data_IF_893087032750
#
_entry.id   IF_893087032750
#
_cell.length_a   1.000
_cell.length_b   1.000
_cell.length_c   1.000
_cell.angle_alpha   90.00
_cell.angle_beta   90.00
_cell.angle_gamma   90.00
#
_symmetry.space_group_name_H-M   'P 1'
#
loop_
_entity.id
_entity.type
_entity.pdbx_description
1 polymer ?
#
# COMPACT_ATOMS: atom_id res chain seq x y z
N UNK A 1 3.04 -0.78 17.81
CA UNK A 1 2.39 -0.31 19.28
C UNK A 1 2.74 -1.59 20.42
N UNK A 2 3.25 -1.40 21.70
CA UNK A 2 2.94 -2.04 22.46
C UNK A 2 2.65 -2.20 24.28
N UNK A 3 0.38 -2.00 23.89
CA UNK A 3 -0.54 -1.48 24.95
C UNK A 3 -1.19 -2.76 25.18
N UNK A 4 -2.38 -2.51 26.16
CA UNK A 4 -3.10 -3.80 26.05
C UNK A 4 -3.63 -4.48 25.23
N UNK A 5 -4.13 -3.46 24.01
CA UNK A 5 -5.35 -3.23 22.98
C UNK A 5 -3.87 -4.09 22.07
N UNK A 6 -2.80 -3.58 21.82
CA UNK A 6 -2.10 -4.50 20.43
C UNK A 6 -1.67 -6.02 20.97
N UNK A 7 -1.69 -5.93 22.02
CA UNK A 7 -0.86 -7.21 22.90
C UNK A 7 -2.17 -8.34 22.74
N UNK A 8 -3.39 -8.43 22.24
CA UNK A 8 -4.60 -8.95 21.97
C UNK A 8 -5.00 -10.05 23.23
N UNK A 9 -4.56 -10.19 24.21
CA UNK A 9 -4.18 -10.94 25.31
C UNK A 9 -6.13 -11.35 25.57
N UNK A 10 -6.52 -10.67 25.34
CA UNK A 10 -7.95 -10.58 25.87
C UNK A 10 -9.08 -11.33 24.89
N UNK A 11 -8.53 -11.10 23.40
CA UNK A 11 -8.89 -12.08 22.42
C UNK A 11 -7.99 -13.47 22.65
N UNK A 12 -7.08 -13.54 22.57
CA UNK A 12 -6.36 -14.67 22.67
C UNK A 12 -6.80 -15.93 23.78
N UNK A 13 -7.18 -15.13 25.09
CA UNK A 13 -7.84 -16.05 26.14
C UNK A 13 -9.25 -16.65 25.76
N UNK A 14 -10.45 -15.35 24.98
CA UNK A 14 -11.34 -15.66 24.35
C UNK A 14 -11.65 -17.40 23.56
N UNK A 15 -10.87 -17.22 22.31
CA UNK A 15 -10.51 -17.82 21.49
C UNK A 15 -10.11 -19.19 21.88
N UNK A 16 -8.82 -18.88 22.95
CA UNK A 16 -8.32 -20.24 23.05
C UNK A 16 -7.86 -21.34 22.55
N UNK A 17 -7.14 -22.77 22.67
CA UNK A 17 -6.77 -23.40 21.78
C UNK A 17 -7.64 -24.06 20.89
N UNK A 18 -6.85 -24.04 19.45
CA UNK A 18 -7.65 -24.80 18.20
C UNK A 18 -9.24 -23.71 18.12
N UNK A 19 -9.25 -22.60 18.21
CA UNK A 19 -10.29 -21.77 17.79
C UNK A 19 -9.37 -21.05 16.13
N UNK A 20 -10.11 -20.11 15.88
CA UNK A 20 -9.67 -19.13 15.34
C UNK A 20 -10.24 -17.24 15.34
N UNK A 21 -9.58 -16.48 14.59
CA UNK A 21 -9.66 -15.69 15.28
C UNK A 21 -10.67 -14.12 14.09
N UNK A 22 -11.64 -15.17 12.99
CA UNK A 22 -11.45 -14.31 12.17
C UNK A 22 -13.20 -13.88 12.34
N UNK A 23 -13.49 -14.49 13.53
CA UNK A 23 -14.69 -14.11 13.85
C UNK A 23 -14.67 -12.86 15.60
N UNK A 24 -13.85 -12.98 15.72
CA UNK A 24 -13.62 -12.42 17.08
C UNK A 24 -13.60 -10.61 16.89
N UNK A 25 -14.60 -9.69 17.65
CA UNK A 25 -14.31 -8.64 17.44
C UNK A 25 -12.73 -7.77 17.25
N UNK A 26 -11.96 -8.11 17.73
CA UNK A 26 -10.74 -7.53 18.18
C UNK A 26 -10.14 -7.87 16.35
N UNK A 27 -10.21 -8.54 15.86
CA UNK A 27 -9.92 -8.78 14.01
C UNK A 27 -11.52 -7.63 13.39
N UNK A 28 -12.40 -8.25 14.02
CA UNK A 28 -13.18 -6.68 13.06
C UNK A 28 -12.81 -4.99 13.56
N UNK A 29 -12.28 -4.93 14.76
CA UNK A 29 -11.68 -3.58 14.62
C UNK A 29 -10.73 -3.23 14.31
N UNK A 30 -9.68 -4.20 14.17
CA UNK A 30 -8.31 -3.90 13.40
C UNK A 30 -7.96 -4.63 12.42
N UNK A 31 -8.77 -5.20 11.87
CA UNK A 31 -8.03 -5.90 10.50
C UNK A 31 -8.17 -5.17 9.20
N UNK A 32 -8.25 -4.01 9.63
CA UNK A 32 -8.54 -2.78 8.21
C UNK A 32 -6.83 -1.69 8.62
N UNK A 33 -6.55 -1.94 9.61
CA UNK A 33 -5.04 -1.46 9.90
C UNK A 33 -3.77 -2.35 9.66
N UNK A 34 -4.04 -3.38 8.50
CA UNK A 34 -3.14 -3.96 8.26
C UNK A 34 -3.06 -3.83 6.71
N UNK A 35 -1.37 -3.51 6.44
CA UNK A 35 -1.40 -3.06 5.14
C UNK A 35 -2.12 -4.17 3.71
N UNK A 36 -2.47 -3.25 2.85
CA UNK A 36 -3.00 -3.82 1.72
C UNK A 36 -1.75 -3.33 0.37
N UNK A 37 -1.57 -4.66 0.12
CA UNK A 37 -0.32 -4.02 -0.97
C UNK A 37 -1.15 -3.75 -2.49
N UNK A 38 -0.83 -3.10 -3.17
CA UNK A 38 -1.36 -2.19 -4.10
C UNK A 38 -0.91 -3.03 -5.66
N UNK A 39 -0.02 -4.38 -5.45
CA UNK A 39 0.93 -4.79 -6.63
C UNK A 39 0.91 -6.21 -6.21
N UNK A 40 0.72 -6.62 -5.57
CA UNK A 40 0.77 -8.32 -5.04
C UNK A 40 -0.56 -8.94 -5.21
N UNK A 41 -0.53 -9.68 -6.10
CA UNK A 41 -1.89 -10.99 -6.32
C UNK A 41 -1.88 -11.61 -5.53
N UNK A 42 -3.12 -12.02 -4.17
CA UNK A 42 -2.94 -12.49 -2.88
C UNK A 42 -4.01 -13.65 -3.36
N UNK A 43 -4.66 -14.04 -4.89
CA UNK A 43 -6.17 -14.53 -4.60
C UNK A 43 -5.39 -15.65 -4.96
N UNK A 44 -6.31 -17.20 -4.96
CA UNK A 44 -6.57 -18.26 -5.09
C UNK A 44 -5.39 -18.58 -6.79
N UNK A 45 -4.75 -19.92 -6.73
CA UNK A 45 -4.26 -20.19 -7.82
C UNK A 45 -5.09 -20.27 -8.54
N UNK A 46 -6.63 -20.87 -8.43
CA UNK A 46 -7.56 -20.60 -9.31
C UNK A 46 -8.16 -19.86 -9.87
N UNK A 47 -8.59 -18.56 -9.25
CA UNK A 47 -9.33 -17.10 -9.74
C UNK A 47 -8.28 -16.52 -10.19
N UNK A 48 -6.77 -16.33 -9.59
CA UNK A 48 -5.54 -15.82 -10.56
C UNK A 48 -5.60 -16.18 -11.74
N UNK A 49 -6.09 -17.45 -12.10
CA UNK A 49 -5.53 -18.48 -13.37
C UNK A 49 -7.18 -17.57 -14.40
N UNK A 50 -8.22 -17.85 -13.40
CA UNK A 50 -9.23 -17.23 -14.04
C UNK A 50 -9.32 -15.99 -14.35
N UNK A 51 -9.01 -15.19 -13.33
CA UNK A 51 -8.53 -13.34 -13.87
C UNK A 51 -7.78 -13.36 -15.12
N UNK A 52 -6.68 -14.16 -15.45
CA UNK A 52 -5.73 -14.58 -17.26
C UNK A 52 -4.84 -14.19 -16.43
N UNK A 53 -4.18 -15.09 -15.03
CA UNK A 53 -3.16 -15.14 -14.91
C UNK A 53 -1.93 -14.37 -15.46
N UNK A 54 -2.47 -13.15 -14.62
CA UNK A 54 -1.56 -11.94 -14.72
C UNK A 54 0.19 -12.17 -13.82
N UNK A 55 1.18 -11.71 -14.48
CA UNK A 55 2.66 -11.85 -13.92
C UNK A 55 2.57 -10.48 -13.16
N UNK A 56 4.03 -10.32 -12.17
CA UNK A 56 4.06 -8.94 -11.28
C UNK A 56 4.45 -8.03 -12.54
N UNK A 57 5.39 -8.24 -13.71
CA UNK A 57 5.80 -7.35 -14.68
C UNK A 57 4.78 -6.84 -15.28
N UNK A 58 3.27 -7.88 -15.74
CA UNK A 58 2.14 -7.14 -16.19
C UNK A 58 1.58 -6.01 -15.79
N UNK A 59 1.56 -6.49 -14.21
CA UNK A 59 0.72 -5.37 -13.31
C UNK A 59 1.28 -4.35 -13.29
N UNK A 60 2.73 -4.65 -13.27
CA UNK A 60 3.43 -3.15 -12.74
C UNK A 60 3.78 -2.33 -13.87
N UNK A 61 3.89 -2.92 -15.03
CA UNK A 61 4.03 -2.00 -16.46
C UNK A 61 2.23 -1.25 -16.61
N UNK A 62 1.14 -2.04 -16.37
CA UNK A 62 -0.03 -1.66 -16.02
C UNK A 62 -0.08 -0.06 -15.10
N UNK A 63 0.57 -0.51 -13.99
CA UNK A 63 0.30 0.35 -12.85
C UNK A 63 1.61 1.90 -13.13
N UNK A 64 2.63 1.44 -13.78
CA UNK A 64 3.12 2.52 -14.24
C UNK A 64 2.25 3.59 -15.40
N UNK A 65 1.48 2.82 -15.96
CA UNK A 65 0.65 3.88 -17.09
C UNK A 65 -0.33 4.17 -16.52
N UNK A 66 -1.09 3.70 -15.53
CA UNK A 66 -1.84 4.31 -14.84
C UNK A 66 -1.56 5.67 -14.36
N UNK A 67 -0.48 5.53 -12.87
CA UNK A 67 0.47 7.01 -12.47
C UNK A 67 0.87 7.81 -13.02
N UNK A 68 1.37 7.33 -14.52
CA UNK A 68 1.76 8.70 -15.01
C UNK A 68 0.37 9.12 -16.13
N UNK A 69 -0.66 8.85 -16.41
CA UNK A 69 -1.84 9.26 -16.80
C UNK A 69 -2.51 9.79 -15.88
N UNK A 70 -2.43 9.39 -14.69
CA UNK A 70 -3.56 10.21 -13.44
C UNK A 70 -2.69 10.44 -12.50
N UNK A 71 -1.52 10.40 -12.22
CA UNK A 71 -1.01 11.03 -10.61
C UNK A 71 -0.19 12.87 -11.21
N UNK A 72 -1.17 13.70 -10.50
CA UNK A 72 -1.15 15.00 -10.39
C UNK A 72 -0.13 15.13 -8.92
N UNK A 73 1.27 15.50 -9.33
CA UNK A 73 2.14 15.74 -8.14
C UNK A 73 1.49 17.13 -7.77
N UNK A 74 1.97 17.23 -6.17
CA UNK A 74 1.15 18.75 -5.29
C UNK A 74 2.22 19.37 -6.18
N UNK A 75 1.42 20.55 -6.50
CA UNK A 75 2.23 22.23 -7.48
C UNK A 75 3.21 22.94 -5.97
N UNK A 76 4.07 23.24 -6.56
CA UNK A 76 5.52 23.80 -5.55
C UNK A 76 4.85 25.18 -5.94
N UNK A 77 5.05 26.42 -5.00
CA UNK A 77 5.30 27.32 -4.92
C UNK A 77 6.16 28.17 -6.20
N UNK A 78 5.40 29.16 -6.69
CA UNK A 78 6.15 29.89 -7.31
C UNK A 78 7.68 30.45 -6.86
N UNK A 79 7.98 30.88 -6.59
CA UNK A 79 8.82 30.80 -5.46
C UNK A 79 10.50 30.01 -5.68
N UNK A 80 9.82 28.56 -5.55
CA UNK A 80 10.11 27.54 -5.06
C UNK A 80 10.76 27.64 -6.81
N UNK A 81 9.90 27.27 -7.53
CA UNK A 81 10.01 27.17 -8.69
C UNK A 81 11.12 28.10 -9.19
N UNK A 82 11.31 28.79 -8.99
CA UNK A 82 12.07 30.38 -9.75
C UNK A 82 13.82 29.84 -9.20
N UNK A 83 13.43 29.67 -7.59
CA UNK A 83 14.88 29.11 -7.01
C UNK A 83 15.24 28.12 -8.01
N UNK A 84 14.29 26.38 -8.42
CA UNK A 84 15.14 25.64 -9.24
C UNK A 84 16.02 25.70 -10.69
N UNK A 85 15.17 26.75 -11.22
CA UNK A 85 15.22 27.05 -12.43
C UNK A 85 16.93 27.92 -12.67
N UNK A 86 16.92 28.90 -11.30
CA UNK A 86 18.24 29.69 -11.39
C UNK A 86 19.13 28.80 -11.21
N UNK A 87 19.34 27.86 -10.22
CA UNK A 87 20.07 26.72 -9.73
C UNK A 87 20.72 25.71 -11.30
N UNK A 88 19.51 25.22 -12.48
CA UNK A 88 19.57 24.56 -13.26
C UNK A 88 20.18 25.65 -13.77
N UNK A 89 19.53 26.95 -14.58
CA UNK A 89 20.52 27.53 -15.35
C UNK A 89 22.13 27.75 -15.18
N UNK A 90 22.68 27.86 -13.74
CA UNK A 90 23.93 28.17 -13.13
C UNK A 90 24.72 26.83 -13.34
N UNK A 91 24.31 25.52 -13.42
CA UNK A 91 24.86 24.33 -13.38
C UNK A 91 24.91 24.19 -14.85
N UNK A 92 24.30 24.43 -15.87
CA UNK A 92 25.05 24.31 -17.51
C UNK A 92 25.82 25.37 -17.49
N UNK A 93 25.64 26.35 -17.44
CA UNK A 93 26.49 27.46 -17.47
C UNK A 93 28.20 27.02 -16.73
N UNK A 94 28.16 26.03 -15.87
CA UNK A 94 29.24 25.62 -15.69
C UNK A 94 29.95 24.40 -16.87
#
# INVERSE_FOLDING_TARGET
RVDREHLAIDAIKRVGPGGHFLDDAHTFDHFRENWQPGLTDRQTYDNWKADGATTMGERTKAKIKYILKNHQPEPITPAINAEIEMILQRAVLR
#
